data_IF_432916384996
#
_entry.id   IF_432916384996
#
_cell.length_a   1.000
_cell.length_b   1.000
_cell.length_c   1.000
_cell.angle_alpha   90.00
_cell.angle_beta   90.00
_cell.angle_gamma   90.00
#
_symmetry.space_group_name_H-M   'P 1'
#
loop_
_entity.id
_entity.type
_entity.pdbx_description
1 polymer ?
#
# COMPACT_ATOMS: atom_id res chain seq x y z
N UNK A 1 -23.81 -12.46 -63.20
CA UNK A 1 -23.52 -11.69 -62.02
C UNK A 1 -23.30 -12.70 -61.44
N UNK A 2 -22.24 -12.43 -60.29
CA UNK A 2 -21.57 -13.20 -59.45
C UNK A 2 -21.98 -12.11 -58.09
N UNK A 3 -22.59 -12.09 -56.64
CA UNK A 3 -23.22 -11.42 -56.16
C UNK A 3 -21.73 -11.90 -54.64
N UNK A 4 -20.74 -10.96 -54.55
CA UNK A 4 -19.94 -11.81 -53.46
C UNK A 4 -20.37 -10.81 -52.14
N UNK A 5 -20.86 -11.97 -51.47
CA UNK A 5 -20.97 -11.27 -50.08
C UNK A 5 -20.31 -11.35 -49.06
N UNK A 6 -19.78 -10.21 -48.84
CA UNK A 6 -18.46 -9.74 -47.95
C UNK A 6 -19.13 -10.55 -46.51
N UNK A 7 -18.71 -11.41 -46.26
CA UNK A 7 -18.71 -11.81 -44.89
C UNK A 7 -18.25 -10.97 -43.10
N UNK A 8 -18.06 -9.66 -42.72
CA UNK A 8 -17.42 -9.67 -41.96
C UNK A 8 -17.30 -10.19 -40.75
N UNK A 9 -16.36 -10.60 -40.96
CA UNK A 9 -16.17 -11.57 -39.61
C UNK A 9 -15.45 -10.37 -38.09
N UNK A 10 -16.93 -10.26 -37.47
CA UNK A 10 -16.05 -9.30 -36.18
C UNK A 10 -15.73 -10.23 -35.21
N UNK A 11 -14.49 -9.74 -34.96
CA UNK A 11 -13.38 -10.52 -33.97
C UNK A 11 -13.86 -9.62 -32.79
N UNK A 12 -14.56 -10.40 -31.77
CA UNK A 12 -14.94 -9.60 -30.64
C UNK A 12 -13.25 -9.79 -30.14
N UNK A 13 -12.79 -9.12 -29.38
CA UNK A 13 -11.45 -9.11 -28.17
C UNK A 13 -11.92 -9.51 -27.17
N UNK A 14 -11.50 -10.19 -26.89
CA UNK A 14 -11.91 -10.51 -24.95
C UNK A 14 -10.64 -9.24 -24.15
N UNK A 15 -11.95 -8.36 -23.49
CA UNK A 15 -11.65 -7.37 -22.82
C UNK A 15 -11.32 -7.61 -21.63
N UNK A 16 -9.93 -8.28 -20.98
CA UNK A 16 -9.70 -8.91 -20.12
C UNK A 16 -9.43 -7.74 -18.94
N UNK A 17 -10.52 -7.60 -17.95
CA UNK A 17 -10.49 -6.56 -17.38
C UNK A 17 -9.98 -7.12 -16.00
N UNK A 18 -8.49 -6.57 -15.99
CA UNK A 18 -8.12 -7.24 -14.46
C UNK A 18 -8.49 -6.32 -13.20
N UNK A 19 -9.34 -7.37 -12.39
CA UNK A 19 -9.68 -7.23 -11.31
C UNK A 19 -8.68 -5.85 -10.16
N UNK A 20 -9.53 -4.92 -9.75
CA UNK A 20 -8.74 -4.35 -8.91
C UNK A 20 -8.30 -4.90 -7.37
N UNK A 21 -7.06 -5.07 -6.70
CA UNK A 21 -6.42 -5.61 -5.48
C UNK A 21 -7.37 -5.46 -4.85
N UNK A 22 -7.65 -6.57 -3.48
CA UNK A 22 -8.60 -6.17 -2.58
C UNK A 22 -7.69 -4.94 -1.66
N UNK A 23 -6.71 -4.72 -1.33
CA UNK A 23 -6.57 -3.21 -0.68
C UNK A 23 -6.94 -1.83 -1.46
N UNK A 24 -6.73 -1.92 -2.75
CA UNK A 24 -7.18 -0.61 -2.90
C UNK A 24 -8.43 -0.08 -2.40
N UNK A 25 -7.97 1.11 -2.33
CA UNK A 25 -9.34 1.76 -1.49
C UNK A 25 -10.00 1.79 -0.43
N UNK A 26 -8.82 0.88 0.77
CA UNK A 26 -9.12 0.30 1.66
C UNK A 26 -8.43 1.51 3.01
N UNK A 27 -8.76 1.62 3.91
CA UNK A 27 -8.44 2.21 5.02
C UNK A 27 -8.18 1.57 6.35
N UNK A 28 -7.01 1.91 6.44
CA UNK A 28 -6.20 1.00 7.97
C UNK A 28 -5.74 1.60 9.01
N UNK A 29 -5.84 1.41 10.48
CA UNK A 29 -5.28 1.87 11.35
C UNK A 29 -3.66 1.09 11.54
N UNK A 30 -2.88 1.95 11.80
CA UNK A 30 -1.20 1.44 12.00
C UNK A 30 -1.13 1.44 13.21
N UNK A 31 -0.32 0.54 13.71
CA UNK A 31 -0.21 0.23 15.38
C UNK A 31 1.72 0.13 15.58
N UNK A 32 1.59 1.06 16.29
CA UNK A 32 2.86 1.60 16.72
C UNK A 32 3.30 0.01 17.52
N UNK A 33 4.58 -0.70 16.91
CA UNK A 33 4.79 -2.28 17.66
C UNK A 33 5.87 -1.96 18.85
N UNK A 34 5.92 -1.32 19.20
CA UNK A 34 7.02 -0.67 20.76
C UNK A 34 6.07 -0.27 21.59
N UNK A 35 4.73 0.75 21.54
CA UNK A 35 3.91 0.94 22.54
C UNK A 35 2.36 0.52 22.72
N UNK A 36 2.20 -0.43 21.25
CA UNK A 36 0.85 -0.83 21.49
C UNK A 36 -0.15 0.57 21.04
N UNK A 37 0.19 1.74 20.37
CA UNK A 37 -0.66 2.34 20.52
C UNK A 37 -1.09 3.20 18.90
N UNK A 38 -2.29 3.42 18.51
CA UNK A 38 -2.62 3.78 17.09
C UNK A 38 -1.91 5.07 16.91
N UNK A 39 -1.13 4.83 15.67
CA UNK A 39 -0.47 5.80 14.60
C UNK A 39 -1.45 7.44 14.03
N UNK A 40 -1.69 6.12 12.47
CA UNK A 40 -2.36 7.14 12.06
C UNK A 40 -3.40 5.92 11.33
N UNK A 41 -4.05 6.40 10.33
CA UNK A 41 -4.96 6.07 9.29
C UNK A 41 -4.34 5.93 7.71
N UNK A 42 -4.30 5.38 7.35
CA UNK A 42 -3.86 5.04 6.07
C UNK A 42 -4.23 4.93 4.86
N UNK A 43 -4.36 5.06 3.79
CA UNK A 43 -5.17 4.60 2.92
C UNK A 43 -4.56 3.89 1.58
N UNK A 44 -4.70 2.82 1.15
CA UNK A 44 -3.90 2.17 0.41
C UNK A 44 -5.16 2.70 -1.58
N UNK A 45 -3.96 2.95 -2.11
CA UNK A 45 -4.58 3.05 -3.58
C UNK A 45 -3.45 2.41 -4.62
N UNK A 46 -4.35 1.47 -5.46
CA UNK A 46 -3.50 0.93 -6.65
C UNK A 46 -3.16 1.88 -7.76
N UNK A 47 -2.16 1.97 -8.81
CA UNK A 47 -1.76 2.24 -9.75
C UNK A 47 -2.43 1.65 -11.16
N UNK A 48 -2.29 2.16 -12.43
CA UNK A 48 -2.40 1.49 -13.91
C UNK A 48 -1.45 -0.12 -14.31
N UNK A 49 -0.82 -0.24 -12.93
CA UNK A 49 0.67 -1.47 -13.26
C UNK A 49 0.36 -1.98 -12.24
N UNK A 50 -0.87 -2.06 -11.13
CA UNK A 50 -0.97 -2.79 -10.30
C UNK A 50 -0.19 -2.89 -9.17
N UNK A 51 0.61 -1.41 -8.68
CA UNK A 51 1.30 -1.12 -7.43
C UNK A 51 1.17 -0.47 -6.87
N UNK A 52 0.84 -1.12 -5.62
CA UNK A 52 -0.07 -0.38 -4.45
C UNK A 52 0.83 0.67 -3.96
N UNK A 53 0.25 1.90 -3.38
CA UNK A 53 1.16 2.74 -1.87
C UNK A 53 0.23 3.02 -1.31
N UNK A 54 0.35 3.55 -0.02
CA UNK A 54 -0.61 3.86 0.92
C UNK A 54 -0.45 5.29 1.51
N UNK A 55 -1.07 6.35 1.73
CA UNK A 55 -1.13 7.34 1.91
C UNK A 55 -1.51 7.71 3.27
N UNK A 56 -1.20 8.92 4.21
CA UNK A 56 -1.69 8.93 5.79
C UNK A 56 -2.89 10.07 5.43
N UNK A 57 -3.85 9.84 6.22
CA UNK A 57 -5.28 10.41 5.93
C UNK A 57 -5.20 11.08 6.97
N UNK A 58 -5.06 10.61 8.07
CA UNK A 58 -4.96 11.50 9.81
C UNK A 58 -3.74 10.84 10.41
N UNK A 59 -3.45 11.43 11.06
CA UNK A 59 -2.63 11.33 12.58
C UNK A 59 -3.59 11.39 13.81
N UNK A 60 -2.84 9.90 14.54
CA UNK A 60 -4.09 9.49 15.38
C UNK A 60 -3.56 10.23 17.34
N UNK A 61 -2.12 10.70 16.92
CA UNK A 61 -0.90 11.27 18.25
C UNK A 61 -1.47 12.57 18.34
N UNK A 62 -2.19 12.86 19.41
CA UNK A 62 -2.03 14.25 19.77
C UNK A 62 -0.73 15.10 19.36
N UNK A 63 0.02 14.51 20.40
CA UNK A 63 1.38 15.44 20.88
C UNK A 63 2.42 15.06 19.48
N UNK A 64 2.48 14.59 18.44
CA UNK A 64 3.50 15.09 17.07
C UNK A 64 3.22 16.16 16.49
N UNK A 65 4.29 16.48 16.12
CA UNK A 65 4.33 17.56 15.03
C UNK A 65 3.60 16.98 13.78
N UNK A 66 2.77 17.32 13.39
CA UNK A 66 2.11 17.10 11.90
C UNK A 66 3.13 17.34 10.71
N UNK A 67 4.20 17.13 10.59
CA UNK A 67 5.39 17.11 9.82
C UNK A 67 6.80 16.25 10.42
N UNK A 68 7.17 15.86 8.81
CA UNK A 68 8.36 14.99 8.92
C UNK A 68 9.25 15.56 9.40
N UNK A 69 9.66 15.82 10.23
CA UNK A 69 10.73 16.37 10.27
C UNK A 69 12.13 15.85 10.61
N UNK A 70 12.12 14.95 10.49
CA UNK A 70 13.14 13.25 10.46
C UNK A 70 13.18 13.32 9.27
N UNK A 71 12.70 13.02 8.25
CA UNK A 71 12.45 12.97 6.94
C UNK A 71 13.44 14.00 6.05
N UNK A 72 14.17 13.01 5.16
CA UNK A 72 15.23 13.46 4.16
C UNK A 72 14.33 13.85 2.79
N UNK A 73 15.41 14.94 2.02
CA UNK A 73 14.93 15.50 0.72
C UNK A 73 13.91 16.13 0.16
N UNK A 74 12.92 15.38 -0.70
CA UNK A 74 11.52 15.89 -0.76
C UNK A 74 10.60 15.68 0.35
N UNK A 75 11.02 15.00 1.71
CA UNK A 75 10.02 14.19 2.65
C UNK A 75 10.60 15.59 3.53
N UNK A 76 11.49 16.22 3.26
CA UNK A 76 11.62 17.19 4.84
C UNK A 76 10.93 18.10 5.43
N UNK A 77 10.28 17.98 6.15
CA UNK A 77 8.95 19.19 7.07
C UNK A 77 7.80 19.14 5.27
N UNK A 78 7.60 17.59 5.37
CA UNK A 78 6.12 17.44 4.88
C UNK A 78 5.31 17.37 5.68
N UNK A 79 4.13 17.43 5.39
CA UNK A 79 3.44 17.42 6.34
C UNK A 79 2.59 15.73 6.33
N UNK A 80 2.65 15.31 7.65
CA UNK A 80 1.93 13.88 7.54
C UNK A 80 1.19 13.39 6.78
N UNK A 81 0.04 14.07 7.01
CA UNK A 81 -1.17 13.87 6.46
C UNK A 81 -1.06 14.16 4.98
N UNK A 82 -1.48 13.74 4.11
CA UNK A 82 -0.77 13.24 2.77
C UNK A 82 0.30 12.51 2.14
N UNK A 83 1.33 12.36 3.29
CA UNK A 83 2.10 11.92 3.14
C UNK A 83 2.04 10.51 2.68
N UNK A 84 2.70 9.94 1.50
CA UNK A 84 3.08 8.46 0.83
C UNK A 84 3.97 7.68 1.63
N UNK A 85 3.30 6.93 2.76
CA UNK A 85 4.51 6.12 3.27
C UNK A 85 5.00 4.65 2.61
N UNK A 86 4.21 4.06 2.26
CA UNK A 86 3.81 2.79 1.52
C UNK A 86 4.09 3.16 -0.33
N UNK A 87 5.17 2.16 -1.09
CA UNK A 87 5.33 3.09 -2.39
C UNK A 87 5.70 1.19 -2.89
N UNK A 88 5.48 1.16 -4.13
CA UNK A 88 5.55 0.00 -4.93
C UNK A 88 5.39 -1.36 -4.63
N UNK A 89 4.18 -1.55 -3.44
CA UNK A 89 3.84 -2.76 -2.95
C UNK A 89 2.88 -3.84 -3.82
N UNK A 90 3.50 -5.06 -4.39
CA UNK A 90 2.81 -5.60 -5.50
C UNK A 90 2.21 -7.13 -4.61
N UNK A 91 1.31 -7.58 -5.24
CA UNK A 91 0.81 -9.05 -4.72
C UNK A 91 1.60 -9.41 -5.43
N UNK A 92 1.91 -10.74 -4.41
CA UNK A 92 2.91 -12.03 -4.78
C UNK A 92 2.34 -13.40 -5.10
N UNK A 93 0.89 -12.97 -4.75
CA UNK A 93 0.08 -14.50 -4.27
C UNK A 93 -1.09 -14.49 -3.46
N UNK A 94 -2.19 -15.25 -2.84
CA UNK A 94 -2.64 -14.66 -2.01
C UNK A 94 -2.79 -14.29 -0.74
N UNK A 95 -3.05 -13.17 -0.67
CA UNK A 95 -3.17 -12.14 0.71
C UNK A 95 -1.68 -12.21 1.06
N UNK A 96 -0.87 -12.54 0.01
CA UNK A 96 1.07 -11.55 -0.07
C UNK A 96 1.16 -10.37 -0.68
N UNK A 97 2.35 -9.47 -0.35
CA UNK A 97 2.77 -8.66 -0.89
C UNK A 97 3.79 -8.61 -0.78
N UNK A 98 4.83 -8.50 -1.73
CA UNK A 98 6.30 -8.24 -1.64
C UNK A 98 6.65 -6.62 -2.72
N UNK A 99 7.82 -6.65 -2.35
CA UNK A 99 8.27 -5.88 -3.26
C UNK A 99 8.32 -3.90 -3.26
N UNK A 100 7.46 -3.65 -2.02
CA UNK A 100 7.29 -2.56 -1.62
C UNK A 100 8.37 -1.62 -0.92
N UNK A 101 8.64 -0.59 -0.29
CA UNK A 101 9.24 0.00 0.79
C UNK A 101 8.07 0.73 1.77
N UNK A 102 8.38 1.32 2.81
CA UNK A 102 7.97 2.11 3.86
C UNK A 102 8.75 2.74 4.47
N UNK A 103 8.41 4.23 4.72
CA UNK A 103 9.06 5.33 5.11
C UNK A 103 8.58 5.49 7.09
N UNK A 104 9.33 5.66 7.64
CA UNK A 104 9.27 5.66 9.03
C UNK A 104 9.09 7.30 9.03
N UNK A 105 7.69 7.65 9.59
CA UNK A 105 8.21 9.34 9.74
C UNK A 105 8.67 9.68 10.83
N UNK A 106 8.75 8.58 11.95
CA UNK A 106 9.11 8.65 13.25
C UNK A 106 10.46 8.92 13.41
N UNK A 107 11.29 8.17 12.58
CA UNK A 107 12.62 7.91 12.32
C UNK A 107 12.89 8.90 10.92
N UNK A 108 12.84 9.05 10.21
CA UNK A 108 13.00 9.18 8.92
C UNK A 108 13.54 8.68 7.72
N UNK A 109 13.74 6.98 8.13
CA UNK A 109 14.21 5.98 7.20
C UNK A 109 13.16 5.55 6.65
N UNK A 110 13.68 4.68 5.58
CA UNK A 110 12.72 4.09 4.39
C UNK A 110 13.54 2.43 4.62
N UNK A 111 12.29 1.88 5.04
CA UNK A 111 13.30 0.19 4.64
C UNK A 111 12.37 -0.48 3.50
N UNK A 112 12.65 -1.52 3.10
CA UNK A 112 11.97 -2.72 2.66
C UNK A 112 10.34 -3.17 2.95
N UNK A 113 9.79 -3.33 2.51
CA UNK A 113 8.10 -3.48 3.13
C UNK A 113 7.58 -4.63 2.58
N UNK A 114 6.96 -5.80 3.32
CA UNK A 114 6.44 -6.86 2.23
C UNK A 114 5.10 -6.82 3.30
N UNK A 115 4.28 -7.25 3.29
CA UNK A 115 3.03 -7.54 4.01
C UNK A 115 2.16 -8.58 3.18
N UNK A 116 1.14 -9.68 4.89
CA UNK A 116 0.04 -10.32 4.68
C UNK A 116 -0.98 -10.05 4.76
N UNK A 117 -2.25 -10.12 4.33
CA UNK A 117 -3.30 -9.55 4.96
C UNK A 117 -4.23 -11.31 5.27
N UNK A 118 -4.94 -11.06 6.08
CA UNK A 118 -5.59 -11.84 6.82
C UNK A 118 -6.61 -13.05 6.41
N UNK A 119 -6.87 -13.59 6.06
CA UNK A 119 -8.06 -14.69 5.41
C UNK A 119 -9.28 -14.19 5.51
N UNK A 120 -9.50 -13.61 6.68
CA UNK A 120 -11.33 -12.49 6.85
C UNK A 120 -10.96 -10.61 6.50
N UNK A 121 -9.41 -10.56 5.75
CA UNK A 121 -9.26 -9.43 5.45
C UNK A 121 -9.40 -8.11 5.96
N UNK A 122 -9.34 -8.37 7.50
CA UNK A 122 -9.36 -7.15 8.69
C UNK A 122 -8.26 -6.86 9.24
N UNK A 123 -7.04 -7.98 9.16
CA UNK A 123 -5.73 -7.49 9.55
C UNK A 123 -4.43 -7.61 8.37
N UNK A 124 -3.59 -6.58 8.49
CA UNK A 124 -2.28 -6.56 7.17
C UNK A 124 -1.34 -6.96 8.29
N UNK A 125 -0.18 -7.86 7.87
CA UNK A 125 0.56 -7.77 9.00
C UNK A 125 1.79 -7.23 8.00
N UNK A 126 2.29 -6.10 8.42
CA UNK A 126 3.44 -5.34 7.65
C UNK A 126 5.14 -5.59 8.38
N UNK A 127 5.20 -6.12 7.47
CA UNK A 127 7.05 -6.13 7.62
C UNK A 127 8.03 -5.23 6.83
N UNK A 128 8.57 -4.63 7.68
CA UNK A 128 9.76 -3.62 7.52
C UNK A 128 11.08 -4.02 7.68
N UNK A 129 12.07 -4.22 7.02
CA UNK A 129 13.49 -4.75 6.88
C UNK A 129 14.27 -3.94 6.06
N UNK A 130 16.06 -4.14 6.70
CA UNK A 130 17.10 -4.19 5.14
C UNK A 130 17.78 -5.13 4.89
N UNK A 131 18.25 -5.59 3.99
CA UNK A 131 18.53 -6.34 3.66
C UNK A 131 17.70 -7.57 3.73
N UNK A 132 17.75 -8.56 4.45
CA UNK A 132 17.12 -9.65 4.44
C UNK A 132 15.99 -9.80 5.74
N UNK A 133 14.67 -9.97 5.51
CA UNK A 133 13.33 -10.14 5.93
C UNK A 133 13.23 -10.53 7.34
N UNK A 134 14.65 -11.60 7.26
CA UNK A 134 14.59 -12.04 8.95
C UNK A 134 14.90 -10.87 9.92
N UNK A 135 15.37 -10.24 9.64
CA UNK A 135 16.33 -8.90 10.56
C UNK A 135 15.27 -7.91 10.41
N UNK A 136 13.89 -8.09 9.90
CA UNK A 136 13.06 -6.92 10.18
C UNK A 136 12.48 -6.67 11.76
N UNK A 137 11.39 -6.02 11.16
CA UNK A 137 9.81 -5.91 12.66
C UNK A 137 8.80 -5.36 12.20
N UNK A 138 7.80 -5.80 12.61
CA UNK A 138 6.28 -6.63 12.00
C UNK A 138 5.34 -5.50 13.19
N UNK A 139 4.44 -5.34 12.24
CA UNK A 139 3.32 -4.27 12.60
C UNK A 139 2.07 -4.92 11.82
N UNK A 140 0.92 -5.20 13.20
CA UNK A 140 -0.22 -5.49 12.67
C UNK A 140 -0.77 -4.11 12.14
N UNK A 141 -1.35 -3.66 11.29
CA UNK A 141 -2.28 -3.12 11.10
C UNK A 141 -3.54 -3.45 10.85
N UNK A 142 -5.12 -2.51 11.02
CA UNK A 142 -6.57 -3.19 11.45
C UNK A 142 -7.29 -2.60 10.22
N UNK A 143 -8.13 -3.17 9.46
CA UNK A 143 -8.46 -2.42 8.62
C UNK A 143 -10.18 -1.48 9.48
N UNK A 144 -10.30 -0.27 9.17
CA UNK A 144 -11.15 0.60 9.28
C UNK A 144 -12.62 0.72 8.42
N UNK A 145 -11.84 0.33 7.07
CA UNK A 145 -12.75 1.14 6.10
C UNK A 145 -12.30 0.37 4.62
#
# INVERSE_FOLDING_TARGET
MKKYLFLCLLAAHPVHSFASDQLNGTVWKTIDDQTNQPRALVRFNEDKNGALSATIEKVLVPSEANKCSKCEGAYQNKSLVGLTIVKNLKSSGENKYTNGSILDPKTGKTYSFNATLSPDGKKLSGRGYIGISALGRSQTWYKVK
#
